data_IF_832420249610
#
_entry.id   IF_832420249610
#
_cell.length_a   1.000
_cell.length_b   1.000
_cell.length_c   1.000
_cell.angle_alpha   90.00
_cell.angle_beta   90.00
_cell.angle_gamma   90.00
#
_symmetry.space_group_name_H-M   'P 1'
#
loop_
_entity.id
_entity.type
_entity.pdbx_description
1 polymer ?
#
# COMPACT_ATOMS: atom_id res chain seq x y z
N UNK A 1 -5.57 0.68 -21.59
CA UNK A 1 -6.55 0.67 -20.77
C UNK A 1 -6.33 -0.46 -19.77
N UNK A 2 -6.36 -0.20 -18.70
CA UNK A 2 -5.71 -1.48 -17.32
C UNK A 2 -5.70 -0.72 -15.88
N UNK A 3 -6.26 -0.15 -15.50
CA UNK A 3 -6.88 0.53 -14.61
C UNK A 3 -5.74 0.02 -13.26
N UNK A 4 -6.36 -1.47 -13.22
CA UNK A 4 -6.03 -2.48 -12.29
C UNK A 4 -4.72 -3.34 -12.62
N UNK A 5 -3.76 -4.04 -11.70
CA UNK A 5 -2.99 -4.79 -11.97
C UNK A 5 -3.61 -6.30 -10.90
N UNK A 6 -3.13 -7.41 -11.49
CA UNK A 6 -3.68 -8.64 -10.10
C UNK A 6 -3.51 -8.22 -9.04
N UNK A 7 -4.23 -8.63 -7.91
CA UNK A 7 -4.45 -7.70 -6.79
C UNK A 7 -3.39 -7.92 -6.00
N UNK A 8 -2.15 -9.49 -6.22
CA UNK A 8 -0.72 -9.33 -5.42
C UNK A 8 0.35 -8.46 -5.91
N UNK A 9 0.09 -8.09 -7.03
CA UNK A 9 1.17 -7.65 -7.64
C UNK A 9 0.92 -5.88 -6.94
N UNK A 10 -0.38 -5.59 -7.24
CA UNK A 10 -0.96 -3.85 -6.63
C UNK A 10 -0.27 -3.71 -5.32
N UNK A 11 -0.27 -4.93 -4.30
CA UNK A 11 -0.18 -4.87 -2.84
C UNK A 11 1.54 -4.95 -2.18
N UNK A 12 2.00 -5.72 -3.09
CA UNK A 12 3.50 -5.90 -3.46
C UNK A 12 4.33 -4.18 -3.77
N UNK A 13 3.65 -3.52 -5.22
CA UNK A 13 3.94 -2.15 -5.31
C UNK A 13 3.98 -1.16 -3.87
N UNK A 14 2.93 -1.43 -3.38
CA UNK A 14 2.76 -0.45 -1.96
C UNK A 14 3.33 -0.63 -0.81
N UNK A 15 3.51 -2.28 -0.58
CA UNK A 15 4.77 -2.53 -0.13
C UNK A 15 6.44 -1.96 -0.36
N UNK A 16 6.66 -2.13 -1.67
CA UNK A 16 8.01 -1.99 -1.82
C UNK A 16 7.83 -0.09 -1.45
N UNK A 17 6.86 0.59 -2.04
CA UNK A 17 7.37 1.63 -2.07
C UNK A 17 7.04 2.56 -0.68
N UNK A 18 6.53 1.85 0.35
CA UNK A 18 6.66 2.08 1.96
C UNK A 18 8.11 1.61 2.44
N UNK A 19 8.88 -0.05 1.69
CA UNK A 19 10.16 0.34 2.20
C UNK A 19 10.97 1.48 1.98
N UNK A 20 10.88 1.63 0.30
CA UNK A 20 11.73 2.88 -0.21
C UNK A 20 11.28 4.32 0.42
N UNK A 21 10.75 4.59 0.52
CA UNK A 21 10.47 6.23 1.86
C UNK A 21 10.69 5.67 3.08
N UNK A 22 11.07 4.67 3.52
CA UNK A 22 11.04 4.52 5.23
C UNK A 22 10.05 4.96 5.84
N UNK A 23 8.71 4.58 5.28
CA UNK A 23 7.52 4.57 5.85
C UNK A 23 7.09 3.57 6.28
N UNK A 24 6.02 3.09 7.77
CA UNK A 24 5.38 2.03 7.97
C UNK A 24 4.99 1.21 7.17
N UNK A 25 5.72 -0.32 7.31
CA UNK A 25 4.86 -0.77 6.44
C UNK A 25 3.37 -0.79 6.99
N UNK A 26 2.84 -1.78 5.54
CA UNK A 26 1.09 -1.40 5.31
C UNK A 26 0.74 -2.35 6.37
N UNK A 27 -0.13 -2.31 6.93
CA UNK A 27 -0.96 -3.04 7.73
C UNK A 27 -2.19 -3.83 7.16
N UNK A 28 -2.52 -5.43 7.42
CA UNK A 28 -3.29 -6.02 6.74
C UNK A 28 -4.02 -6.20 7.86
N UNK A 29 -5.55 -6.19 8.17
CA UNK A 29 -6.77 -5.94 9.10
C UNK A 29 -7.47 -7.16 8.79
N UNK A 30 -7.39 -8.50 8.77
CA UNK A 30 -8.55 -9.14 7.96
C UNK A 30 -9.71 -9.30 9.08
N UNK A 31 -11.17 -8.42 8.88
CA UNK A 31 -12.20 -9.13 9.62
C UNK A 31 -13.31 -10.07 9.06
N UNK A 32 -14.52 -10.42 9.48
CA UNK A 32 -14.86 -11.33 9.40
C UNK A 32 -15.43 -11.37 7.38
N UNK A 33 -15.63 -10.00 6.80
CA UNK A 33 -15.81 -9.73 5.94
C UNK A 33 -15.48 -8.75 4.87
N UNK A 34 -14.56 -8.31 5.47
CA UNK A 34 -13.34 -6.80 5.08
C UNK A 34 -12.23 -7.52 5.46
N UNK A 35 -11.18 -6.62 4.46
CA UNK A 35 -9.89 -6.69 4.53
C UNK A 35 -9.33 -5.04 4.67
N UNK A 36 -9.04 -4.61 5.63
CA UNK A 36 -8.87 -3.12 5.99
C UNK A 36 -7.34 -3.04 6.16
N UNK A 37 -6.89 -1.88 4.82
CA UNK A 37 -5.23 -1.74 4.52
C UNK A 37 -4.89 -0.53 5.48
N UNK A 38 -4.27 -0.38 6.23
CA UNK A 38 -3.83 1.28 6.56
C UNK A 38 -2.29 1.14 6.05
N UNK A 39 -2.50 2.44 5.59
CA UNK A 39 -1.34 3.04 4.59
C UNK A 39 -0.82 4.35 5.19
N UNK A 40 0.58 4.80 5.09
CA UNK A 40 0.84 5.97 5.75
C UNK A 40 1.24 6.93 4.55
N UNK A 41 0.39 8.36 4.24
CA UNK A 41 0.75 9.17 3.42
C UNK A 41 2.69 9.45 3.20
N UNK A 42 3.09 9.33 1.89
CA UNK A 42 4.26 9.48 1.97
C UNK A 42 4.22 11.22 2.04
N UNK A 43 5.39 11.49 2.74
CA UNK A 43 5.62 12.99 2.66
C UNK A 43 6.62 12.63 1.72
N UNK A 44 5.67 13.43 0.41
CA UNK A 44 7.33 14.16 -1.03
C UNK A 44 7.84 15.23 -0.25
N UNK A 45 8.80 15.49 -0.43
CA UNK A 45 9.36 17.42 -0.37
C UNK A 45 9.40 17.79 -1.83
N UNK A 46 7.97 17.93 -2.15
CA UNK A 46 8.21 18.54 -3.59
C UNK A 46 6.81 19.02 -3.27
N UNK A 47 7.19 20.57 -2.94
CA UNK A 47 6.42 21.83 -3.19
C UNK A 47 7.03 22.00 -4.01
#
# INVERSE_FOLDING_TARGET
YGLVEKAGRGLQKIVAICKQLSLPQPQFQCGSTFIKTTVYKANNPTA
#
